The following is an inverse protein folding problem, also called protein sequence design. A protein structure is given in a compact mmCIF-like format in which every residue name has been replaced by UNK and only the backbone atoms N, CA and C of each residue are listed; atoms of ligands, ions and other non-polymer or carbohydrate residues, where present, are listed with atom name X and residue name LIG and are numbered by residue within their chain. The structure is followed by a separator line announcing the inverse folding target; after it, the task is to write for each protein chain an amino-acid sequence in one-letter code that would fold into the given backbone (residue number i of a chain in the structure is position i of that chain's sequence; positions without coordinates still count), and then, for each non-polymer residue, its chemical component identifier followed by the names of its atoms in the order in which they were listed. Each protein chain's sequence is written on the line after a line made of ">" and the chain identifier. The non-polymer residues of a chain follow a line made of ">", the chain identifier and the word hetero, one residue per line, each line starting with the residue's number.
data_IF_906221427060
#
_entry.id   IF_906221427060
#
_cell.length_a   1.000
_cell.length_b   1.000
_cell.length_c   1.000
_cell.angle_alpha   90.00
_cell.angle_beta   90.00
_cell.angle_gamma   90.00
#
_symmetry.space_group_name_H-M   'P 1'
#
loop_
_entity.id
_entity.type
_entity.pdbx_description
1 polymer ?
#
# COMPACT_ATOMS: atom_id res chain seq x y z
N UNK A 1 3.39 12.30 3.80
CA UNK A 1 4.22 12.03 2.57
C UNK A 1 5.58 12.04 2.99
N UNK A 2 5.91 13.83 3.28
CA UNK A 2 7.37 14.11 3.54
C UNK A 2 7.68 13.47 5.13
N UNK A 3 6.27 13.30 5.91
CA UNK A 3 6.81 12.17 7.34
C UNK A 3 7.36 10.95 7.33
N UNK A 4 6.72 10.25 6.66
CA UNK A 4 6.69 9.28 6.01
C UNK A 4 8.15 9.06 5.77
N UNK A 5 8.18 9.57 4.85
CA UNK A 5 9.59 9.11 3.72
C UNK A 5 10.53 9.54 4.67
N UNK A 6 10.42 10.37 5.86
CA UNK A 6 11.72 10.88 6.70
C UNK A 6 11.75 9.64 7.66
N UNK A 7 10.77 9.13 8.13
CA UNK A 7 11.10 8.03 9.60
C UNK A 7 11.14 6.88 8.91
N UNK A 8 10.37 6.17 7.58
CA UNK A 8 9.84 5.30 7.56
C UNK A 8 9.75 5.18 5.86
N UNK A 9 11.59 5.25 5.58
CA UNK A 9 11.42 5.02 3.77
C UNK A 9 11.41 3.92 3.23
N UNK A 10 11.37 2.91 3.85
CA UNK A 10 10.76 1.47 2.93
C UNK A 10 9.39 1.76 2.74
N UNK A 11 8.68 1.53 3.62
CA UNK A 11 7.39 1.53 3.59
C UNK A 11 7.15 3.20 2.55
N UNK A 12 7.55 4.07 2.66
CA UNK A 12 7.12 5.27 2.07
C UNK A 12 7.64 4.89 0.36
N UNK A 13 8.83 4.10 -0.22
CA UNK A 13 9.09 3.53 -1.22
C UNK A 13 7.92 2.22 -1.63
N UNK A 14 7.33 1.80 -0.50
CA UNK A 14 6.77 0.96 -0.92
C UNK A 14 5.40 1.61 -1.64
N UNK A 15 4.52 2.78 -0.81
CA UNK A 15 3.41 3.22 -1.13
C UNK A 15 3.77 3.86 -2.44
N UNK A 16 4.81 4.36 -2.71
CA UNK A 16 5.25 5.18 -4.10
C UNK A 16 4.82 4.13 -5.48
N UNK A 17 5.35 3.16 -5.36
CA UNK A 17 5.47 1.90 -6.00
C UNK A 17 3.92 1.21 -6.18
N UNK A 18 3.18 1.11 -5.23
CA UNK A 18 1.97 1.08 -4.84
C UNK A 18 0.76 2.09 -5.85
N UNK A 19 1.33 2.95 -5.86
CA UNK A 19 0.53 3.98 -6.29
C UNK A 19 1.36 4.59 -7.76
N UNK A 20 2.06 4.06 -8.33
CA UNK A 20 2.34 4.10 -9.41
C UNK A 20 2.11 2.41 -10.39
N UNK A 21 1.71 1.93 -9.67
CA UNK A 21 1.21 0.00 -10.47
C UNK A 21 -0.45 0.50 -10.13
N UNK A 22 -1.04 1.02 -9.99
CA UNK A 22 -2.69 1.34 -9.37
C UNK A 22 -3.31 1.36 -11.11
N UNK A 23 -3.68 1.05 -11.58
CA UNK A 23 -4.89 1.29 -12.79
C UNK A 23 -5.96 2.53 -12.12
N UNK A 24 -5.65 3.29 -12.18
CA UNK A 24 -6.96 4.11 -11.28
C UNK A 24 -8.18 4.35 -12.46
N UNK A 25 -8.21 3.79 -13.43
CA UNK A 25 -9.56 3.70 -14.85
C UNK A 25 -10.39 2.81 -13.69
N UNK A 26 -9.83 1.48 -13.06
CA UNK A 26 -10.73 0.21 -12.52
C UNK A 26 -10.74 -0.02 -11.47
N UNK A 27 -10.85 1.23 -10.96
CA UNK A 27 -10.88 1.40 -9.42
C UNK A 27 -11.99 1.93 -9.02
N UNK A 28 -12.74 0.99 -8.58
CA UNK A 28 -14.25 1.55 -7.88
C UNK A 28 -14.62 2.54 -7.81
N UNK A 29 -14.00 3.46 -6.71
CA UNK A 29 -13.20 4.51 -6.27
C UNK A 29 -13.07 5.80 -7.77
N UNK A 30 -14.09 6.47 -7.81
CA UNK A 30 -14.21 7.22 -8.92
C UNK A 30 -13.13 8.61 -9.14
N UNK A 31 -12.28 8.64 -7.96
CA UNK A 31 -11.73 9.57 -6.97
C UNK A 31 -10.37 9.09 -6.93
N UNK A 32 -9.03 9.60 -8.40
CA UNK A 32 -8.07 9.66 -8.36
C UNK A 32 -7.50 9.80 -6.71
N UNK A 33 -7.78 11.27 -6.52
CA UNK A 33 -6.92 11.75 -4.90
C UNK A 33 -7.75 10.87 -3.87
N UNK A 34 -8.90 10.44 -3.69
CA UNK A 34 -9.59 9.27 -2.87
C UNK A 34 -8.56 8.17 -2.78
N UNK A 35 -8.53 7.58 -3.78
CA UNK A 35 -7.30 6.17 -4.02
C UNK A 35 -5.87 6.47 -3.46
N UNK A 36 -5.21 7.50 -3.91
CA UNK A 36 -4.11 7.95 -3.20
C UNK A 36 -3.95 8.36 -2.01
N UNK A 37 -5.37 9.20 -1.27
CA UNK A 37 -5.25 9.26 0.11
C UNK A 37 -5.28 7.47 1.06
N UNK A 38 -6.37 6.57 0.30
CA UNK A 38 -6.08 5.20 1.01
C UNK A 38 -4.96 4.70 1.24
N UNK A 39 -3.95 4.81 -0.11
CA UNK A 39 -2.74 4.36 -0.30
C UNK A 39 -1.80 4.83 0.82
N UNK A 40 -1.92 6.21 0.83
CA UNK A 40 -0.78 6.79 1.73
C UNK A 40 -1.79 6.38 3.24
N UNK A 41 -2.79 6.24 3.68
CA UNK A 41 -2.90 5.75 4.99
C UNK A 41 -2.47 4.40 5.08
N UNK A 42 -2.61 3.19 4.31
CA UNK A 42 -1.87 1.87 4.03
C UNK A 42 -0.73 2.26 4.84
N UNK A 43 0.04 3.19 3.83
CA UNK A 43 1.61 3.18 4.48
C UNK A 43 1.91 3.96 5.83
N UNK A 44 0.82 4.72 5.99
CA UNK A 44 1.02 5.48 7.97
C UNK A 44 0.75 4.20 8.67
N UNK A 45 -0.53 3.04 8.19
CA UNK A 45 -0.58 2.43 9.33
C UNK A 45 0.14 0.79 9.20
N UNK A 46 0.92 0.77 7.90
CA UNK A 46 2.23 -0.48 7.83
C UNK A 46 3.28 0.20 9.08
N UNK A 47 3.77 2.06 8.95
CA UNK A 47 4.90 1.93 9.56
C UNK A 47 4.67 2.00 10.89
N UNK A 48 3.28 2.01 11.64
CA UNK A 48 2.80 1.89 13.09
C UNK A 48 3.39 0.87 13.73
N UNK A 49 3.26 -0.13 12.89
CA UNK A 49 3.15 -1.78 13.51
C UNK A 49 2.13 -1.98 13.91
N UNK A 50 1.02 -1.02 13.77
CA UNK A 50 -0.04 -1.92 15.34
C UNK A 50 -0.70 -2.67 14.67
N UNK A 51 -1.92 -3.83 15.25
CA UNK A 51 -2.06 -4.60 15.28
C UNK A 51 -2.82 -4.76 13.78
N UNK A 52 -2.84 -3.71 12.95
CA UNK A 52 -3.74 -3.79 11.94
C UNK A 52 -2.93 -3.35 11.00
N UNK A 53 -1.71 -3.38 11.05
CA UNK A 53 -0.64 -2.52 10.23
C UNK A 53 -0.33 -3.47 9.09
N UNK A 54 0.09 -4.88 8.83
CA UNK A 54 0.25 -5.90 7.74
C UNK A 54 -1.15 -6.55 7.23
N UNK A 55 -1.93 -6.62 8.19
CA UNK A 55 -3.45 -7.11 7.82
C UNK A 55 -3.68 -6.60 7.05
N UNK A 56 -4.09 -4.89 7.44
CA UNK A 56 -4.98 -4.15 6.74
C UNK A 56 -4.04 -3.32 5.28
N UNK A 57 -3.08 -3.38 5.31
CA UNK A 57 -2.23 -3.02 3.97
C UNK A 57 -2.66 -4.47 2.95
N UNK A 58 -2.03 -6.07 3.30
CA UNK A 58 -3.06 -6.79 2.64
C UNK A 58 -4.33 -6.58 2.26
N UNK A 59 -5.45 -6.24 2.95
CA UNK A 59 -6.78 -6.00 2.49
C UNK A 59 -6.93 -5.07 1.36
N UNK A 60 -6.26 -3.97 1.95
CA UNK A 60 -6.18 -2.80 0.71
C UNK A 60 -5.44 -3.19 -0.86
N UNK A 61 -4.69 -4.52 -0.55
CA UNK A 61 -4.24 -4.53 -2.16
C UNK A 61 -5.62 -5.88 -2.51
N UNK A 62 -5.64 -6.43 -1.92
CA UNK A 62 -7.07 -7.25 -2.21
C UNK A 62 -8.33 -6.58 -2.56
N UNK A 63 -8.41 -5.61 -1.93
CA UNK A 63 -9.59 -4.47 -2.86
C UNK A 63 -8.99 -4.23 -4.08
N UNK A 64 -7.55 -3.05 -4.33
CA UNK A 64 -7.25 -3.36 -5.86
C UNK A 64 -7.27 -4.41 -6.47
N UNK A 65 -7.07 -5.57 -5.98
CA UNK A 65 -7.09 -6.80 -6.79
C UNK A 65 -8.62 -7.48 -7.54
N UNK A 66 -9.52 -7.00 -6.56
CA UNK A 66 -10.82 -7.18 -6.55
C UNK A 66 -11.66 -6.48 -7.51
N UNK A 67 -11.13 -5.27 -7.75
CA UNK A 67 -11.32 -3.44 -8.81
C UNK A 67 -10.27 -3.97 -9.80
N UNK A 68 -9.62 -4.64 -10.01
CA UNK A 68 -8.66 -5.21 -11.07
C UNK A 68 -7.56 -3.63 -11.47
N UNK A 69 -7.27 -2.98 -10.64
CA UNK A 69 -6.18 -2.13 -10.22
C UNK A 69 -5.28 -2.29 -10.31
N UNK A 70 -5.15 -3.69 -9.59
CA UNK A 70 -4.04 -4.19 -9.79
C UNK A 70 -4.29 -6.03 -9.87
N UNK A 71 -3.46 -6.63 -10.61
CA UNK A 71 -3.03 -8.00 -10.83
C UNK A 71 -2.91 -8.27 -9.85
N UNK A 72 -3.19 -9.88 -9.59
CA UNK A 72 -2.75 -10.65 -8.79
C UNK A 72 -1.18 -11.32 -8.72
N UNK A 73 -0.29 -10.74 -9.48
CA UNK A 73 0.61 -11.24 -9.72
C UNK A 73 1.79 -9.74 -8.70
N UNK A 74 1.02 -8.31 -8.92
CA UNK A 74 1.43 -6.94 -8.49
C UNK A 74 1.21 -7.03 -7.38
N UNK A 75 0.03 -7.49 -6.77
CA UNK A 75 -0.43 -7.70 -5.68
C UNK A 75 0.58 -8.57 -4.92
N UNK A 76 0.91 -9.62 -5.13
CA UNK A 76 2.23 -10.89 -4.66
C UNK A 76 3.06 -10.25 -4.49
N UNK A 77 4.13 -9.06 -5.33
CA UNK A 77 4.50 -8.65 -4.87
C UNK A 77 4.83 -7.85 -4.08
N UNK A 78 4.06 -6.25 -3.83
CA UNK A 78 3.90 -5.75 -2.77
C UNK A 78 3.74 -6.31 -1.97
N UNK A 79 2.72 -7.11 -1.48
CA UNK A 79 2.86 -8.39 -0.54
C UNK A 79 3.50 -8.36 0.40
N UNK A 80 4.48 -9.12 -0.39
CA UNK A 80 5.54 -9.92 -0.12
C UNK A 80 7.37 -9.15 0.75
N UNK A 81 7.19 -7.77 -0.02
CA UNK A 81 8.03 -6.52 0.33
C UNK A 81 7.14 -6.05 1.56
N UNK A 82 6.07 -5.96 1.64
CA UNK A 82 5.36 -5.07 2.76
C UNK A 82 5.78 -6.35 3.98
N UNK A 83 5.70 -7.74 3.89
CA UNK A 83 6.11 -8.82 5.08
C UNK A 83 7.43 -8.33 5.25
N UNK A 84 8.49 -8.78 4.22
CA UNK A 84 9.70 -8.39 4.91
C UNK A 84 9.84 -6.94 5.74
N UNK A 85 9.80 -5.77 5.29
CA UNK A 85 9.96 -4.40 5.93
C UNK A 85 9.18 -4.92 7.37
N UNK A 86 8.15 -5.17 7.36
CA UNK A 86 6.97 -5.55 8.54
C UNK A 86 8.21 -6.08 9.47
N UNK A 87 8.50 -7.38 9.19
CA UNK A 87 9.83 -8.28 9.75
C UNK A 87 10.46 -7.45 10.04
N UNK A 88 11.59 -7.14 9.15
CA UNK A 88 12.90 -6.19 9.23
C UNK A 88 13.01 -4.81 10.01
N UNK A 89 11.93 -3.81 10.77
CA UNK A 89 11.49 -3.03 11.12
C UNK A 89 12.21 -2.91 12.60
N UNK A 90 13.08 -3.18 13.29
CA UNK A 90 13.67 -2.86 14.73
C UNK A 90 14.45 -1.83 14.81
#
# INVERSE_FOLDING_TARGET
>A
MAELHRTHPSEAALIADLLQTLNYQTTTIRSELHVRGLVIALGFTLSKKMAAGLPGFEGGLEYFVRDGALSIEQAGKLRARAEAIYQTGT
#
